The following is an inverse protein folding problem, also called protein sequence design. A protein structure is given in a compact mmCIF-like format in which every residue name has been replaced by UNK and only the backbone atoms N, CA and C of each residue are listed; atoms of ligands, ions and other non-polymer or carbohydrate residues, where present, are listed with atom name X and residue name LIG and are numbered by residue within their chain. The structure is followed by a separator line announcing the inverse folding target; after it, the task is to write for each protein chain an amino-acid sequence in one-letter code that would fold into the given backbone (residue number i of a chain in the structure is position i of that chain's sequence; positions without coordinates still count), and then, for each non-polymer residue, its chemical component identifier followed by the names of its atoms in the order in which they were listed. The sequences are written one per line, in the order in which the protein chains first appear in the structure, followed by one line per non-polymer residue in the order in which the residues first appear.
data_IF_345144719857
#
_entry.id   IF_345144719857
#
_cell.length_a   1.000
_cell.length_b   1.000
_cell.length_c   1.000
_cell.angle_alpha   90.00
_cell.angle_beta   90.00
_cell.angle_gamma   90.00
#
_symmetry.space_group_name_H-M   'P 1'
#
loop_
_entity.id
_entity.type
_entity.pdbx_description
1 polymer ?
#
# COMPACT_ATOMS: atom_id res chain seq x y z
N UNK A 1 7.46 1.19 -10.25
CA UNK A 1 7.03 2.43 -11.05
C UNK A 1 6.46 1.68 -12.07
N UNK A 2 6.49 0.90 -13.22
CA UNK A 2 5.89 0.50 -13.78
C UNK A 2 4.00 -0.09 -13.33
N UNK A 3 3.24 0.41 -13.14
CA UNK A 3 2.28 -0.05 -13.13
C UNK A 3 1.16 -1.46 -13.49
N UNK A 4 1.71 -1.16 -14.79
CA UNK A 4 1.36 -2.26 -16.15
C UNK A 4 1.90 -3.69 -15.56
N UNK A 5 2.39 -3.74 -14.92
CA UNK A 5 3.11 -5.42 -14.75
C UNK A 5 3.58 -5.50 -13.11
N UNK A 6 2.42 -4.67 -12.50
CA UNK A 6 2.73 -4.44 -11.24
C UNK A 6 1.92 -5.67 -10.74
N UNK A 7 2.61 -6.80 -9.79
CA UNK A 7 2.06 -7.94 -9.01
C UNK A 7 1.02 -6.88 -7.99
N UNK A 8 1.38 -5.58 -7.32
CA UNK A 8 0.77 -5.14 -6.55
C UNK A 8 -0.88 -4.69 -6.93
N UNK A 9 -0.69 -4.09 -8.69
CA UNK A 9 -1.74 -3.89 -8.78
C UNK A 9 -2.70 -5.07 -9.15
N UNK A 10 -2.17 -6.14 -9.40
CA UNK A 10 -2.74 -7.71 -9.79
C UNK A 10 -3.54 -8.49 -7.97
N UNK A 11 -2.87 -7.97 -7.33
CA UNK A 11 -3.07 -8.15 -5.92
C UNK A 11 -4.40 -7.21 -5.75
N UNK A 12 -4.11 -5.65 -5.87
CA UNK A 12 -5.73 -5.03 -5.49
C UNK A 12 -6.70 -4.89 -6.65
N UNK A 13 -6.25 -5.59 -7.69
CA UNK A 13 -7.78 -6.15 -8.64
C UNK A 13 -8.47 -7.18 -7.64
N UNK A 14 -7.70 -8.41 -7.49
CA UNK A 14 -8.35 -9.31 -6.76
C UNK A 14 -9.04 -9.25 -5.65
N UNK A 15 -8.24 -8.08 -4.48
CA UNK A 15 -8.89 -7.93 -3.13
C UNK A 15 -10.14 -7.22 -3.34
N UNK A 16 -10.50 -5.83 -4.71
CA UNK A 16 -11.70 -5.48 -5.08
C UNK A 16 -12.60 -6.45 -5.40
N UNK A 17 -12.10 -7.44 -6.41
CA UNK A 17 -13.10 -8.29 -7.06
C UNK A 17 -13.12 -9.41 -5.97
N UNK A 18 -13.07 -8.62 -4.69
CA UNK A 18 -13.60 -10.09 -3.47
C UNK A 18 -14.51 -8.84 -2.49
N UNK A 19 -14.56 -7.97 -2.77
CA UNK A 19 -14.98 -6.71 -1.93
C UNK A 19 -14.65 -6.39 -0.67
N UNK A 20 -13.32 -6.30 -0.79
CA UNK A 20 -12.81 -5.69 0.12
C UNK A 20 -12.42 -4.46 0.09
N UNK A 21 -12.33 -3.70 1.31
CA UNK A 21 -12.31 -2.27 1.01
C UNK A 21 -11.02 -2.02 1.45
N UNK A 22 -10.57 -1.12 0.17
CA UNK A 22 -9.15 -0.96 0.19
C UNK A 22 -8.57 0.40 -0.41
N UNK A 23 -7.52 1.00 0.48
CA UNK A 23 -6.98 1.98 0.24
C UNK A 23 -5.11 2.12 -0.25
N UNK A 24 -5.21 2.71 -1.20
CA UNK A 24 -3.64 2.64 -1.54
C UNK A 24 -2.70 3.60 -1.60
N UNK A 25 -1.54 3.92 -0.73
CA UNK A 25 -0.70 4.70 -0.84
C UNK A 25 0.59 4.30 -1.46
N UNK A 26 1.00 5.11 -2.86
CA UNK A 26 2.24 4.73 -3.29
C UNK A 26 2.87 6.16 -3.60
N UNK A 27 3.93 7.05 -3.27
CA UNK A 27 4.65 7.91 -3.44
C UNK A 27 4.89 8.06 -4.81
N UNK A 28 5.28 7.22 -5.86
CA UNK A 28 5.69 7.53 -7.29
C UNK A 28 4.57 7.29 -7.66
N UNK A 29 3.52 6.66 -7.76
CA UNK A 29 1.77 7.01 -8.22
C UNK A 29 1.61 8.28 -7.97
N UNK A 30 1.55 8.86 -7.08
CA UNK A 30 1.12 9.67 -6.52
C UNK A 30 1.68 11.08 -7.45
N UNK A 31 3.01 10.81 -7.69
CA UNK A 31 3.83 11.63 -7.99
C UNK A 31 3.99 11.58 -9.69
N UNK A 32 3.68 10.50 -10.13
CA UNK A 32 3.70 10.00 -11.64
C UNK A 32 1.94 10.34 -12.14
N UNK A 33 0.74 10.10 -11.57
CA UNK A 33 -0.33 11.22 -11.50
C UNK A 33 -0.40 12.49 -12.35
N UNK A 34 1.09 13.33 -11.81
CA UNK A 34 0.98 14.42 -12.28
C UNK A 34 1.02 14.58 -13.55
N UNK A 35 2.19 13.57 -14.20
CA UNK A 35 2.45 13.64 -16.14
C UNK A 35 2.70 11.94 -16.28
N UNK A 36 2.41 12.03 -17.38
CA UNK A 36 3.02 10.93 -17.93
C UNK A 36 2.63 9.64 -18.47
N UNK A 37 2.82 8.66 -18.84
CA UNK A 37 2.28 7.04 -19.32
C UNK A 37 1.73 6.39 -18.18
N UNK A 38 2.23 6.06 -16.67
CA UNK A 38 1.19 5.68 -15.51
C UNK A 38 0.17 6.76 -15.07
N UNK A 39 -0.17 7.86 -15.42
CA UNK A 39 -1.71 8.83 -15.29
C UNK A 39 -2.35 8.09 -16.53
N UNK A 40 -2.08 8.20 -17.72
CA UNK A 40 -2.77 7.68 -18.69
C UNK A 40 -3.41 6.26 -18.83
N UNK A 41 -2.64 5.61 -18.18
CA UNK A 41 -2.80 3.90 -18.17
C UNK A 41 -3.53 3.74 -16.75
N UNK A 42 -3.15 4.54 -15.62
CA UNK A 42 -4.63 4.74 -14.25
C UNK A 42 -6.23 5.03 -14.16
N UNK A 43 -5.55 6.36 -15.82
CA UNK A 43 -7.38 6.83 -15.82
C UNK A 43 -8.08 5.87 -17.33
N UNK A 44 -7.01 5.40 -17.67
CA UNK A 44 -7.87 4.47 -18.63
C UNK A 44 -7.99 3.27 -18.71
N UNK A 45 -7.01 2.47 -18.15
CA UNK A 45 -7.14 0.90 -17.81
C UNK A 45 -7.48 0.82 -16.09
N UNK A 46 -7.00 1.31 -14.75
CA UNK A 46 -7.44 1.37 -14.29
C UNK A 46 -8.02 2.20 -13.15
N UNK A 47 -9.22 2.85 -13.94
CA UNK A 47 -10.23 4.09 -13.05
C UNK A 47 -10.35 4.01 -11.49
N UNK A 48 -10.83 2.67 -11.10
CA UNK A 48 -11.04 2.58 -10.23
C UNK A 48 -9.75 2.46 -8.69
N UNK A 49 -9.10 1.58 -9.50
CA UNK A 49 -7.71 1.80 -8.72
C UNK A 49 -7.09 3.17 -8.13
N UNK A 50 -7.33 4.19 -9.27
CA UNK A 50 -7.14 5.62 -9.65
C UNK A 50 -8.02 6.60 -8.11
N UNK A 51 -9.06 5.99 -7.81
CA UNK A 51 -9.90 6.04 -7.06
C UNK A 51 -9.75 5.75 -5.50
N UNK A 52 -9.28 4.76 -5.36
CA UNK A 52 -8.71 4.08 -4.08
C UNK A 52 -6.83 4.83 -3.45
N UNK A 53 -6.48 5.65 -4.44
CA UNK A 53 -5.22 6.00 -3.87
C UNK A 53 -5.25 7.29 -3.46
N UNK A 54 -4.28 7.34 -1.74
CA UNK A 54 -5.04 8.65 -0.59
C UNK A 54 -3.61 8.96 -0.92
N UNK A 55 -3.28 10.09 -0.57
CA UNK A 55 -2.19 10.75 0.16
C UNK A 55 -1.50 11.12 0.84
N UNK A 56 -2.24 10.11 2.16
CA UNK A 56 -2.56 10.65 3.32
C UNK A 56 -1.86 9.07 4.30
N UNK A 57 -0.56 8.58 4.36
CA UNK A 57 -0.27 7.33 4.59
C UNK A 57 -0.73 7.56 6.33
N UNK A 58 -0.66 8.04 6.89
CA UNK A 58 -1.50 7.99 8.52
C UNK A 58 -2.54 7.96 8.45
N UNK A 59 -3.37 8.47 7.68
CA UNK A 59 -4.95 8.18 7.67
C UNK A 59 -5.24 7.03 7.16
N UNK A 60 -4.29 6.20 6.37
CA UNK A 60 -4.64 5.12 5.74
C UNK A 60 -4.09 4.01 7.22
N UNK A 61 -3.31 4.63 7.85
CA UNK A 61 -2.99 3.61 8.96
C UNK A 61 -3.87 3.08 9.67
N UNK A 62 -4.42 4.63 10.34
CA UNK A 62 -4.86 4.86 11.65
C UNK A 62 -6.57 3.50 10.78
N UNK A 63 -7.13 4.50 9.30
CA UNK A 63 -8.13 3.72 9.09
C UNK A 63 -8.36 2.03 8.99
N UNK A 64 -7.59 1.44 8.95
CA UNK A 64 -7.14 0.01 8.51
C UNK A 64 -7.16 -1.07 9.68
N UNK A 65 -7.73 -1.89 9.09
CA UNK A 65 -8.03 -3.38 10.29
C UNK A 65 -6.46 -3.87 9.49
N UNK A 66 -6.14 -4.10 8.38
CA UNK A 66 -5.13 -4.89 7.95
C UNK A 66 -4.15 -4.23 7.02
N UNK A 67 -2.88 -3.96 7.02
CA UNK A 67 -1.74 -3.13 6.05
C UNK A 67 -0.72 -4.46 5.41
N UNK A 68 -0.70 -4.11 4.28
CA UNK A 68 -0.31 -4.77 3.16
C UNK A 68 0.90 -3.93 2.80
N UNK A 69 2.92 -4.25 3.13
CA UNK A 69 3.11 -3.44 2.73
C UNK A 69 3.90 -4.31 1.74
N UNK A 70 3.61 -3.66 0.15
CA UNK A 70 4.28 -4.32 -1.05
C UNK A 70 5.45 -3.26 -1.82
N UNK A 71 6.30 -2.26 -0.93
CA UNK A 71 7.30 -1.40 -1.46
C UNK A 71 7.91 -1.00 -0.52
N UNK A 72 9.25 -0.97 -0.60
CA UNK A 72 10.14 -0.70 0.22
C UNK A 72 10.64 0.58 -0.01
N UNK A 73 9.96 1.45 1.35
CA UNK A 73 10.09 2.98 1.57
C UNK A 73 10.50 3.19 3.25
N UNK A 74 11.63 3.49 3.42
CA UNK A 74 11.77 3.95 4.80
C UNK A 74 10.57 4.71 5.26
N UNK A 75 10.25 5.86 4.74
CA UNK A 75 8.96 6.71 5.06
C UNK A 75 7.71 5.90 5.50
N UNK A 76 7.56 4.65 4.84
CA UNK A 76 6.61 3.96 5.23
C UNK A 76 6.93 3.08 5.98
N UNK A 77 7.83 2.72 6.42
CA UNK A 77 8.58 1.62 7.42
C UNK A 77 8.16 2.88 9.02
N UNK A 78 9.02 3.84 9.03
CA UNK A 78 8.91 4.79 9.83
C UNK A 78 7.48 5.27 10.22
N UNK A 79 6.50 5.03 9.61
CA UNK A 79 5.43 5.66 9.40
C UNK A 79 4.58 4.07 10.27
N UNK A 80 4.81 3.10 9.93
CA UNK A 80 3.79 1.93 10.09
C UNK A 80 4.51 1.86 11.62
N UNK A 81 5.56 1.79 12.04
CA UNK A 81 6.39 1.79 13.40
C UNK A 81 5.65 2.38 14.36
N UNK A 82 5.73 3.88 13.88
CA UNK A 82 5.05 4.81 14.91
C UNK A 82 3.51 4.88 14.81
N UNK A 83 2.72 4.64 13.79
CA UNK A 83 1.26 5.39 13.74
C UNK A 83 0.29 3.35 14.20
N UNK A 84 0.78 2.70 13.80
CA UNK A 84 0.06 1.02 13.60
C UNK A 84 0.29 0.37 15.29
N UNK A 85 -0.75 0.30 15.29
CA UNK A 85 -2.13 -0.12 16.68
C UNK A 85 -1.67 -1.52 16.81
N UNK A 86 -1.93 -1.74 18.01
CA UNK A 86 -1.88 -3.54 18.37
C UNK A 86 -2.62 -4.34 18.08
N UNK A 87 -4.03 -3.55 17.59
CA UNK A 87 -5.13 -4.79 17.01
C UNK A 87 -4.91 -5.22 15.64
N UNK A 88 -3.89 -4.41 14.99
CA UNK A 88 -4.01 -4.08 13.42
C UNK A 88 -2.85 -5.29 13.28
N UNK A 89 -3.10 -6.47 11.85
CA UNK A 89 -1.84 -7.07 10.89
C UNK A 89 -1.58 -6.26 9.97
N UNK A 90 -0.24 -6.55 9.65
CA UNK A 90 0.66 -6.34 8.59
C UNK A 90 1.08 -7.80 8.14
N UNK A 91 0.74 -7.59 6.71
CA UNK A 91 1.44 -8.67 5.71
C UNK A 91 2.83 -7.77 5.28
N UNK A 92 4.03 -8.63 5.35
CA UNK A 92 5.27 -7.95 4.78
C UNK A 92 5.31 -8.63 3.59
N UNK A 93 5.34 -8.14 2.03
CA UNK A 93 6.08 -8.73 1.11
C UNK A 93 7.42 -7.92 1.07
N UNK A 94 8.15 -7.33 1.90
CA UNK A 94 9.52 -6.27 1.44
C UNK A 94 10.51 -7.02 2.53
N UNK A 95 10.27 -7.50 3.19
CA UNK A 95 11.14 -7.99 4.61
C UNK A 95 11.24 -6.83 5.56
N UNK A 96 10.45 -6.49 5.96
CA UNK A 96 10.65 -5.01 6.85
C UNK A 96 11.34 -5.01 7.97
N UNK A 97 12.28 -4.31 7.99
CA UNK A 97 13.47 -3.92 9.02
C UNK A 97 13.01 -4.24 10.23
N UNK A 98 13.74 -4.79 11.52
CA UNK A 98 13.63 -4.99 12.90
C UNK A 98 13.01 -3.72 13.40
N UNK A 99 11.74 -3.24 13.38
CA UNK A 99 11.04 -2.04 13.93
C UNK A 99 11.06 -2.42 15.21
N UNK A 100 11.61 -1.37 16.36
CA UNK A 100 11.67 -1.70 17.65
C UNK A 100 10.20 -0.40 17.77
N UNK A 101 9.82 -0.96 18.88
CA UNK A 101 8.08 -0.88 19.10
C UNK A 101 7.07 -0.69 18.46
N UNK A 102 7.20 -1.75 16.99
CA UNK A 102 6.37 -2.07 16.78
C UNK A 102 5.15 -2.92 17.14
N UNK A 103 3.82 -2.13 17.86
CA UNK A 103 3.01 -3.21 18.74
C UNK A 103 2.01 -3.57 17.08
N UNK A 104 1.90 -3.76 16.10
CA UNK A 104 1.07 -4.23 14.93
C UNK A 104 1.86 -5.59 15.02
N UNK A 105 1.00 -7.30 14.68
CA UNK A 105 1.15 -8.52 14.50
C UNK A 105 1.32 -8.35 12.87
N UNK A 106 2.88 -8.48 12.94
CA UNK A 106 3.56 -8.44 11.44
C UNK A 106 3.30 -10.18 10.97
N UNK A 107 3.38 -10.69 10.00
CA UNK A 107 3.37 -11.85 9.51
C UNK A 107 4.24 -11.70 7.80
N UNK A 108 5.22 -12.32 7.52
CA UNK A 108 6.24 -12.38 6.67
C UNK A 108 5.05 -13.56 5.92
N UNK A 109 5.52 -13.23 4.45
CA UNK A 109 4.60 -14.49 3.45
C UNK A 109 6.01 -15.49 3.59
N UNK A 110 7.48 -15.17 3.69
CA UNK A 110 8.38 -16.14 3.65
C UNK A 110 9.47 -15.69 4.65
N UNK A 111 9.03 -15.68 5.95
CA UNK A 111 10.10 -15.73 7.12
C UNK A 111 9.16 -16.03 8.05
#
# INVERSE_FOLDING_TARGET
DDLRESPLVTLAEQLIGKGVQLSIYDPDVQLSRLLGANRRFIETQLPHIGDLLKPDLDAIIAESEMLIVGVSNPAIFDAIATHSRAEQRIIDLVKLPALDGMRAQVEGLCW
#
